data_IF_505780932541
#
_entry.id   IF_505780932541
#
_cell.length_a   1.000
_cell.length_b   1.000
_cell.length_c   1.000
_cell.angle_alpha   90.00
_cell.angle_beta   90.00
_cell.angle_gamma   90.00
#
_symmetry.space_group_name_H-M   'P 1'
#
loop_
_entity.id
_entity.type
_entity.pdbx_description
1 polymer ?
#
# COMPACT_ATOMS: atom_id res chain seq x y z
N UNK A 1 -13.32 -15.55 8.31
CA UNK A 1 -12.40 -14.96 9.25
C UNK A 1 -12.14 -13.75 8.30
N UNK A 2 -12.01 -12.12 8.46
CA UNK A 2 -11.77 -11.24 7.93
C UNK A 2 -10.37 -11.24 8.59
N UNK A 3 -8.78 -11.21 7.46
CA UNK A 3 -8.01 -10.59 7.65
C UNK A 3 -7.74 -9.07 8.10
N UNK A 4 -6.98 -9.11 9.09
CA UNK A 4 -6.30 -7.80 9.37
C UNK A 4 -6.26 -6.51 8.97
N UNK A 5 -6.44 -5.11 9.08
CA UNK A 5 -6.06 -4.23 8.02
C UNK A 5 -4.82 -4.18 8.76
N UNK A 6 -3.61 -3.48 7.98
CA UNK A 6 -2.53 -3.33 8.14
C UNK A 6 -1.99 -2.09 8.61
N UNK A 7 -2.36 -1.13 8.06
CA UNK A 7 -2.29 0.42 7.87
C UNK A 7 -2.97 1.47 8.54
N UNK A 8 -4.57 0.55 9.63
CA UNK A 8 -4.95 1.35 10.44
C UNK A 8 -5.04 0.54 11.59
N UNK A 9 -5.14 1.18 12.35
CA UNK A 9 -5.43 1.26 13.77
C UNK A 9 -7.00 0.37 14.58
N UNK A 10 -6.98 -0.10 15.35
CA UNK A 10 -8.31 -0.74 16.09
C UNK A 10 -9.63 0.23 15.91
N UNK A 11 -9.23 1.52 16.17
CA UNK A 11 -9.99 2.50 15.92
C UNK A 11 -10.19 3.15 14.62
N UNK A 12 -9.36 2.84 13.99
CA UNK A 12 -9.50 3.63 12.04
C UNK A 12 -8.74 4.52 11.65
N UNK A 13 -7.98 4.53 12.68
CA UNK A 13 -6.43 5.68 12.81
C UNK A 13 -5.41 5.25 12.10
N UNK A 14 -4.45 5.96 11.12
CA UNK A 14 -3.62 5.79 11.13
C UNK A 14 -2.56 5.06 11.65
N UNK A 15 -1.82 4.10 10.98
CA UNK A 15 -1.02 3.55 11.68
C UNK A 15 0.47 3.16 10.92
N UNK A 16 1.47 3.30 11.07
CA UNK A 16 2.78 3.33 10.52
C UNK A 16 2.85 1.49 11.28
N UNK A 17 3.26 0.59 10.04
CA UNK A 17 3.67 -0.89 10.29
C UNK A 17 4.88 -0.72 10.80
N UNK A 18 5.32 -1.20 12.26
CA UNK A 18 6.60 -1.58 12.02
C UNK A 18 7.50 -3.02 11.06
N UNK A 19 8.38 -2.31 10.41
CA UNK A 19 9.28 -3.37 9.26
C UNK A 19 10.28 -3.85 9.68
N UNK A 20 11.33 -3.11 11.03
CA UNK A 20 12.22 -3.45 11.57
C UNK A 20 12.86 -4.84 11.59
N UNK A 21 11.81 -5.79 11.76
CA UNK A 21 12.70 -7.10 12.14
C UNK A 21 12.16 -8.20 10.37
N UNK A 22 12.24 -7.65 9.39
CA UNK A 22 12.00 -7.86 8.12
C UNK A 22 13.28 -7.78 7.42
N UNK A 23 13.39 -9.40 6.96
CA UNK A 23 14.71 -9.46 6.29
C UNK A 23 14.97 -8.32 4.98
N UNK A 24 16.01 -7.79 4.44
CA UNK A 24 16.14 -6.89 3.14
C UNK A 24 16.05 -7.67 2.47
N UNK A 25 16.04 -7.29 1.58
CA UNK A 25 15.32 -7.56 -0.11
C UNK A 25 15.31 -6.81 -1.03
N UNK A 26 16.12 -7.02 -2.39
CA UNK A 26 15.83 -6.23 -2.97
C UNK A 26 14.59 -6.50 -3.96
N UNK A 27 13.70 -4.94 -3.60
CA UNK A 27 12.66 -4.65 -4.33
C UNK A 27 12.46 -3.94 -5.22
N UNK A 28 11.52 -4.21 -6.56
CA UNK A 28 11.25 -3.18 -7.32
C UNK A 28 9.75 -2.90 -8.24
N UNK A 29 9.22 -2.15 -7.66
CA UNK A 29 7.70 -1.79 -8.47
C UNK A 29 7.61 -1.06 -9.86
N UNK A 30 7.11 -1.54 -10.64
CA UNK A 30 6.47 -0.51 -11.82
C UNK A 30 5.15 -0.37 -11.73
N UNK A 31 5.00 1.21 -11.71
CA UNK A 31 3.16 1.37 -11.75
C UNK A 31 3.42 2.37 -13.51
N UNK A 32 1.58 2.25 -13.93
CA UNK A 32 1.82 2.98 -15.11
C UNK A 32 0.36 3.68 -14.95
N UNK A 33 -0.20 4.87 -15.44
CA UNK A 33 -1.70 5.35 -15.40
C UNK A 33 -2.23 6.02 -16.78
N UNK A 34 -3.12 5.73 -17.32
CA UNK A 34 -3.61 6.22 -18.26
C UNK A 34 -4.66 7.58 -18.28
N UNK A 35 -4.65 8.55 -18.70
CA UNK A 35 -5.63 9.39 -18.96
C UNK A 35 -6.00 9.29 -20.63
N UNK A 36 -7.59 8.65 -20.39
CA UNK A 36 -8.49 9.27 -22.13
C UNK A 36 -9.16 10.35 -22.18
N UNK A 37 -9.00 11.19 -22.89
CA UNK A 37 -9.48 12.43 -23.31
C UNK A 37 -10.76 11.96 -24.71
N UNK A 38 -11.92 12.82 -24.90
CA UNK A 38 -12.43 12.98 -25.68
C UNK A 38 -12.19 13.86 -26.75
N UNK A 39 -12.73 13.46 -28.09
CA UNK A 39 -12.15 13.87 -29.54
C UNK A 39 -12.73 15.35 -29.16
N UNK A 40 -12.11 16.41 -29.78
CA UNK A 40 -12.63 17.76 -29.54
C UNK A 40 -14.00 18.10 -29.86
#
# INVERSE_FOLDING_TARGET
MTAALTHLGAKGEANMVDVGDKAETTRTAIAEGLVSMRPE
#
